data_IF_933325100807
#
_entry.id   IF_933325100807
#
_cell.length_a   1.000
_cell.length_b   1.000
_cell.length_c   1.000
_cell.angle_alpha   90.00
_cell.angle_beta   90.00
_cell.angle_gamma   90.00
#
_symmetry.space_group_name_H-M   'P 1'
#
loop_
_entity.id
_entity.type
_entity.pdbx_description
1 polymer ?
#
# COMPACT_ATOMS: atom_id res chain seq x y z
N UNK A 1 -3.51 36.83 64.79
CA UNK A 1 -5.21 36.53 64.33
C UNK A 1 -5.09 35.78 63.02
N UNK A 2 -5.47 34.12 63.24
CA UNK A 2 -5.68 33.31 62.38
C UNK A 2 -7.30 33.60 61.37
N UNK A 3 -6.75 34.12 60.56
CA UNK A 3 -8.24 33.95 59.27
C UNK A 3 -8.36 32.45 58.84
N UNK A 4 -9.12 31.89 59.53
CA UNK A 4 -9.56 30.24 58.75
C UNK A 4 -10.76 30.57 57.43
N UNK A 5 -10.08 30.90 56.60
CA UNK A 5 -11.15 30.56 55.41
C UNK A 5 -11.88 28.92 54.80
N UNK A 6 -13.02 29.07 55.51
CA UNK A 6 -13.92 28.16 55.37
C UNK A 6 -14.30 28.38 54.38
N UNK A 7 -13.90 27.81 53.09
CA UNK A 7 -14.38 27.39 51.67
C UNK A 7 -15.61 26.10 51.80
N UNK A 8 -17.12 26.66 51.55
CA UNK A 8 -17.64 25.75 51.70
C UNK A 8 -17.76 24.37 50.99
N UNK A 9 -16.98 23.03 51.51
CA UNK A 9 -17.33 21.84 50.97
C UNK A 9 -18.21 21.49 49.77
N UNK A 10 -19.42 22.53 49.39
CA UNK A 10 -20.27 22.30 48.48
C UNK A 10 -19.53 23.01 46.79
N UNK A 11 -18.49 23.91 46.64
CA UNK A 11 -17.89 24.40 45.80
C UNK A 11 -16.60 23.66 45.35
N UNK A 12 -16.21 22.84 46.39
CA UNK A 12 -15.59 21.67 46.19
C UNK A 12 -16.07 20.68 45.02
N UNK A 13 -16.87 19.64 45.77
CA UNK A 13 -17.82 18.93 45.22
C UNK A 13 -18.18 19.46 43.37
N UNK A 14 -18.86 20.56 43.78
CA UNK A 14 -18.96 21.13 42.15
C UNK A 14 -17.75 21.54 40.98
N UNK A 15 -16.84 21.74 42.01
CA UNK A 15 -15.73 21.72 41.00
C UNK A 15 -15.00 19.91 40.83
N UNK A 16 -15.09 19.46 41.60
CA UNK A 16 -14.65 18.00 41.26
C UNK A 16 -15.29 17.22 40.22
N UNK A 17 -16.79 17.36 40.51
CA UNK A 17 -17.76 17.27 39.18
C UNK A 17 -17.51 17.59 37.79
N UNK A 18 -16.94 18.91 37.57
CA UNK A 18 -16.66 19.81 36.32
C UNK A 18 -15.40 19.16 36.06
N UNK A 19 -14.51 18.77 37.03
CA UNK A 19 -13.76 18.17 36.05
C UNK A 19 -13.61 16.88 35.29
N UNK A 20 -14.22 15.98 36.27
CA UNK A 20 -14.61 14.55 35.82
C UNK A 20 -15.50 14.33 34.30
N UNK A 21 -16.23 15.77 34.56
CA UNK A 21 -17.15 15.97 32.95
C UNK A 21 -16.57 16.40 31.79
N UNK A 22 -15.07 16.93 32.47
CA UNK A 22 -14.22 17.54 31.07
C UNK A 22 -13.42 16.79 30.90
N UNK A 23 -13.02 15.83 31.51
CA UNK A 23 -12.24 15.23 31.09
C UNK A 23 -12.65 13.84 30.49
N UNK A 24 -13.61 13.45 30.76
CA UNK A 24 -14.92 12.64 29.82
C UNK A 24 -15.06 12.91 28.72
N UNK A 25 -15.09 14.29 28.00
CA UNK A 25 -14.99 14.77 26.78
C UNK A 25 -13.76 14.77 26.04
N UNK A 26 -12.78 14.98 27.10
CA UNK A 26 -11.71 14.80 25.91
C UNK A 26 -10.95 13.29 25.89
N UNK A 27 -11.56 12.34 26.54
CA UNK A 27 -11.40 10.88 26.01
C UNK A 27 -12.30 10.53 24.98
N UNK A 28 -12.90 10.99 24.66
CA UNK A 28 -14.23 10.60 23.71
C UNK A 28 -13.66 10.93 22.06
N UNK A 29 -12.38 11.92 22.28
CA UNK A 29 -11.71 12.50 20.73
C UNK A 29 -10.86 11.49 20.11
N UNK A 30 -10.05 10.49 20.95
CA UNK A 30 -9.22 9.98 20.65
C UNK A 30 -9.16 8.53 19.84
N UNK A 31 -10.47 8.32 19.75
CA UNK A 31 -10.46 6.77 18.80
C UNK A 31 -11.35 6.56 17.66
N UNK A 32 -10.90 8.03 16.52
CA UNK A 32 -10.41 8.03 15.81
C UNK A 32 -9.83 7.07 14.55
N UNK A 33 -9.96 5.51 15.28
CA UNK A 33 -9.23 4.25 14.46
C UNK A 33 -9.56 4.60 12.85
N UNK A 34 -8.32 5.13 12.23
CA UNK A 34 -8.45 5.46 11.06
C UNK A 34 -8.14 3.94 10.18
N UNK A 35 -9.25 3.27 10.20
CA UNK A 35 -9.10 2.23 9.39
C UNK A 35 -9.28 2.61 7.93
N UNK A 36 -8.10 2.63 7.29
CA UNK A 36 -7.43 2.56 5.87
C UNK A 36 -8.25 2.04 4.99
N UNK A 37 -9.11 1.57 5.25
CA UNK A 37 -10.10 0.55 4.28
C UNK A 37 -10.19 1.37 3.23
N UNK A 38 -10.03 0.76 1.72
CA UNK A 38 -10.41 1.00 0.33
C UNK A 38 -11.74 1.08 0.25
N UNK A 39 -11.96 2.37 -0.48
CA UNK A 39 -13.62 2.74 -0.77
C UNK A 39 -14.37 2.68 -1.64
N UNK A 40 -13.16 2.91 -2.44
CA UNK A 40 -13.58 2.95 -3.83
C UNK A 40 -14.24 1.53 -4.82
N UNK A 41 -15.20 2.02 -5.36
CA UNK A 41 -15.66 0.83 -5.99
C UNK A 41 -15.42 0.73 -7.08
N UNK A 42 -14.60 1.12 -7.81
CA UNK A 42 -14.54 1.42 -9.01
C UNK A 42 -13.24 -0.02 -8.84
N UNK A 43 -12.12 0.65 -7.96
CA UNK A 43 -11.14 0.32 -7.70
C UNK A 43 -11.37 -1.24 -7.11
N UNK A 44 -12.19 -1.84 -6.20
CA UNK A 44 -12.47 -2.92 -5.99
C UNK A 44 -13.10 -3.92 -7.54
N UNK A 45 -13.88 -2.99 -8.09
CA UNK A 45 -14.02 -4.02 -9.23
C UNK A 45 -12.88 -4.15 -10.03
N UNK A 46 -12.08 -3.19 -10.20
CA UNK A 46 -11.25 -3.64 -11.25
C UNK A 46 -10.32 -4.47 -11.15
N UNK A 47 -10.25 -4.42 -9.37
CA UNK A 47 -9.33 -5.64 -8.89
C UNK A 47 -9.62 -6.74 -8.68
N UNK A 48 -10.92 -7.03 -8.71
CA UNK A 48 -11.64 -8.41 -8.81
C UNK A 48 -11.57 -8.81 -10.34
N UNK A 49 -11.35 -7.85 -11.35
CA UNK A 49 -11.03 -8.40 -13.04
C UNK A 49 -9.69 -8.54 -13.85
N UNK A 50 -8.64 -8.28 -12.89
CA UNK A 50 -7.43 -7.89 -12.87
C UNK A 50 -7.26 -9.36 -13.46
N UNK A 51 -7.22 -10.66 -12.83
CA UNK A 51 -6.72 -12.11 -12.99
C UNK A 51 -6.71 -12.19 -14.35
N UNK A 52 -8.21 -12.22 -14.44
CA UNK A 52 -8.72 -12.79 -16.19
C UNK A 52 -8.94 -11.87 -16.85
N UNK A 53 -9.66 -10.57 -16.80
CA UNK A 53 -10.20 -9.14 -17.62
C UNK A 53 -9.22 -8.21 -17.30
N UNK A 54 -7.52 -8.39 -17.58
CA UNK A 54 -6.37 -7.12 -17.41
C UNK A 54 -6.82 -6.05 -18.44
N UNK A 55 -7.72 -6.16 -19.52
CA UNK A 55 -7.57 -5.09 -20.28
C UNK A 55 -9.43 -4.42 -19.77
N UNK A 56 -10.45 -5.05 -19.15
CA UNK A 56 -11.48 -4.32 -18.76
C UNK A 56 -10.92 -3.61 -17.61
N UNK A 57 -10.32 -4.20 -16.52
CA UNK A 57 -9.43 -3.80 -15.53
C UNK A 57 -9.16 -2.27 -15.62
N UNK A 58 -8.32 -2.33 -16.83
CA UNK A 58 -7.29 -1.25 -17.15
C UNK A 58 -8.68 0.14 -17.80
N UNK A 59 -9.30 -0.39 -18.50
CA UNK A 59 -10.35 0.66 -18.77
C UNK A 59 -11.02 1.23 -17.13
N UNK A 60 -11.43 0.61 -16.52
CA UNK A 60 -12.15 0.93 -15.38
C UNK A 60 -10.95 2.16 -14.40
N UNK A 61 -9.64 1.49 -14.80
CA UNK A 61 -9.01 2.22 -13.66
C UNK A 61 -8.60 3.51 -14.36
N UNK A 62 -8.57 3.64 -15.49
CA UNK A 62 -8.14 5.03 -17.21
C UNK A 62 -9.49 5.45 -16.64
N UNK A 63 -10.59 5.34 -16.79
CA UNK A 63 -11.81 6.03 -16.16
C UNK A 63 -12.05 7.20 -15.09
N UNK A 64 -11.07 6.79 -14.02
CA UNK A 64 -10.58 7.39 -12.74
C UNK A 64 -9.82 8.89 -13.14
N UNK A 65 -11.16 10.02 -13.48
CA UNK A 65 -10.32 11.64 -13.75
C UNK A 65 -9.61 12.12 -13.01
N UNK A 66 -9.60 12.02 -11.98
CA UNK A 66 -8.81 12.47 -10.95
C UNK A 66 -8.11 11.83 -9.73
N UNK A 67 -7.12 10.34 -10.22
CA UNK A 67 -6.62 9.71 -8.99
C UNK A 67 -5.74 10.41 -7.85
N UNK A 68 -5.32 11.35 -8.38
CA UNK A 68 -4.52 12.43 -7.28
C UNK A 68 -5.81 12.93 -6.02
N UNK A 69 -6.25 12.90 -5.82
CA UNK A 69 -7.28 13.31 -5.09
C UNK A 69 -8.69 12.16 -4.21
N UNK A 70 -7.78 10.80 -4.93
CA UNK A 70 -8.22 9.80 -4.13
C UNK A 70 -7.53 9.57 -2.17
N UNK A 71 -8.66 9.07 -1.58
CA UNK A 71 -7.89 9.04 -0.34
C UNK A 71 -6.55 8.00 -0.41
N UNK A 72 -5.58 8.09 0.58
CA UNK A 72 -4.24 7.69 0.64
C UNK A 72 -4.23 6.31 0.29
N UNK A 73 -5.41 5.47 0.84
CA UNK A 73 -5.59 4.14 0.65
C UNK A 73 -6.03 3.70 -0.35
N UNK A 74 -6.90 4.51 -1.57
CA UNK A 74 -7.37 4.08 -2.50
C UNK A 74 -6.38 4.68 -3.26
N UNK A 75 -5.58 5.47 -3.07
CA UNK A 75 -4.45 6.41 -4.10
C UNK A 75 -3.37 5.50 -4.29
N UNK A 76 -3.15 4.26 -2.83
CA UNK A 76 -2.05 3.64 -3.16
C UNK A 76 -2.64 2.42 -3.71
N UNK A 77 -3.88 1.45 -3.88
CA UNK A 77 -4.61 0.58 -4.44
C UNK A 77 -4.71 1.01 -6.14
N UNK A 78 -4.72 2.49 -6.14
CA UNK A 78 -4.70 2.58 -8.21
C UNK A 78 -3.67 3.04 -8.54
N UNK A 79 -2.19 2.72 -7.83
CA UNK A 79 -1.21 2.81 -8.21
C UNK A 79 -0.42 1.24 -8.92
N UNK A 80 -1.34 0.62 -7.57
CA UNK A 80 -0.57 -1.02 -7.94
C UNK A 80 -1.47 -1.54 -9.06
N UNK A 81 -3.15 -1.23 -8.92
CA UNK A 81 -3.15 -2.23 -9.82
C UNK A 81 -3.13 -1.03 -11.52
N UNK A 82 -2.78 -0.26 -11.16
CA UNK A 82 -2.83 0.69 -12.66
C UNK A 82 -1.56 0.08 -13.58
N UNK A 83 -0.17 -0.10 -12.50
CA UNK A 83 0.89 -0.80 -12.96
C UNK A 83 0.67 -2.22 -13.08
N UNK A 84 -0.10 -3.03 -12.71
CA UNK A 84 -0.48 -4.11 -12.80
C UNK A 84 -1.16 -4.43 -14.19
N UNK A 85 -2.24 -3.79 -14.59
CA UNK A 85 -2.62 -3.87 -15.64
C UNK A 85 -1.76 -3.56 -16.70
N UNK A 86 -1.49 -2.54 -17.02
CA UNK A 86 -0.36 -1.92 -17.66
C UNK A 86 0.95 -3.16 -18.24
N UNK A 87 1.34 -3.89 -16.80
CA UNK A 87 2.14 -4.74 -17.08
C UNK A 87 1.30 -6.49 -17.60
N UNK A 88 0.48 -6.46 -17.07
CA UNK A 88 -0.44 -7.35 -18.08
C UNK A 88 -1.45 -7.33 -19.14
N UNK A 89 -1.30 -6.06 -19.74
CA UNK A 89 -1.58 -5.68 -21.17
C UNK A 89 -0.40 -5.31 -22.19
N UNK A 90 0.83 -5.96 -21.68
CA UNK A 90 1.71 -5.39 -22.41
C UNK A 90 2.27 -4.42 -22.74
N UNK A 91 2.14 -3.27 -21.88
CA UNK A 91 2.03 -1.43 -22.36
C UNK A 91 3.68 -1.40 -21.09
N UNK A 92 4.18 -0.44 -22.08
CA UNK A 92 5.33 -0.02 -21.08
C UNK A 92 4.97 0.97 -19.97
N UNK A 93 5.62 0.23 -18.22
CA UNK A 93 5.38 0.57 -17.19
C UNK A 93 5.77 2.19 -17.13
N UNK A 94 6.53 3.04 -18.14
CA UNK A 94 7.30 4.70 -17.82
C UNK A 94 8.26 4.55 -16.71
N UNK A 95 8.02 5.64 -16.02
CA UNK A 95 8.57 5.69 -14.61
C UNK A 95 8.25 4.90 -13.83
N UNK A 96 8.73 5.09 -12.48
CA UNK A 96 8.36 4.28 -11.22
C UNK A 96 7.66 5.17 -9.97
N UNK A 97 7.26 6.49 -10.22
CA UNK A 97 6.52 7.25 -9.86
C UNK A 97 5.28 6.60 -9.02
N UNK A 98 4.47 6.01 -10.16
CA UNK A 98 3.28 5.34 -10.10
C UNK A 98 3.37 4.23 -8.98
N UNK A 99 4.12 3.35 -8.75
CA UNK A 99 4.15 1.75 -8.43
C UNK A 99 4.79 2.16 -6.64
N UNK A 100 5.86 3.36 -7.14
CA UNK A 100 6.80 3.81 -5.59
C UNK A 100 5.52 4.42 -4.75
N UNK A 101 4.16 5.57 -5.61
CA UNK A 101 2.89 5.21 -4.20
C UNK A 101 2.72 4.06 -3.87
N UNK A 102 2.45 2.82 -4.21
CA UNK A 102 1.78 1.98 -3.60
C UNK A 102 2.81 1.01 -2.74
N UNK A 103 4.25 1.05 -3.15
CA UNK A 103 5.57 0.89 -2.18
C UNK A 103 5.29 1.76 -1.07
N UNK A 104 5.62 2.73 -1.13
CA UNK A 104 5.81 3.79 0.58
C UNK A 104 3.84 3.44 0.94
N UNK A 105 3.15 2.97 0.87
CA UNK A 105 1.66 2.89 0.96
C UNK A 105 2.01 1.52 2.16
N UNK A 106 2.07 0.48 1.01
CA UNK A 106 2.20 -0.82 2.11
C UNK A 106 3.14 -0.87 2.91
N UNK A 107 4.31 -0.61 2.34
CA UNK A 107 5.74 -0.73 3.10
C UNK A 107 6.01 -2.26 3.13
N UNK A 108 7.19 -2.59 3.69
CA UNK A 108 7.96 -3.78 4.06
C UNK A 108 7.93 -4.66 5.22
N UNK A 109 7.58 -3.58 6.01
CA UNK A 109 7.30 -4.42 7.60
C UNK A 109 5.71 -5.25 7.72
N UNK A 110 5.16 -5.36 6.77
CA UNK A 110 3.87 -6.22 7.45
C UNK A 110 3.75 -7.22 5.41
N UNK A 111 3.64 -8.32 5.73
CA UNK A 111 3.23 -9.39 5.10
C UNK A 111 1.73 -9.48 4.71
N UNK A 112 1.80 -9.06 3.38
CA UNK A 112 0.50 -9.17 2.68
C UNK A 112 0.35 -9.20 1.17
N UNK A 113 -0.52 -9.55 0.86
CA UNK A 113 -0.39 -9.89 -0.55
C UNK A 113 -0.18 -8.84 -1.92
N UNK A 114 -0.84 -7.21 -1.60
CA UNK A 114 -0.35 -6.15 -2.00
C UNK A 114 0.74 -5.40 -1.85
N UNK A 115 1.12 -5.62 -0.59
CA UNK A 115 2.91 -5.43 -0.12
C UNK A 115 3.65 -6.11 -1.20
N UNK A 116 3.56 -7.39 -0.96
CA UNK A 116 4.50 -8.11 -2.30
C UNK A 116 4.21 -7.95 -3.73
N UNK A 117 2.63 -7.77 -4.50
CA UNK A 117 2.28 -7.47 -5.50
C UNK A 117 3.02 -5.94 -5.99
N UNK A 118 3.47 -5.01 -5.07
CA UNK A 118 3.76 -3.65 -5.14
C UNK A 118 5.20 -3.68 -5.66
N UNK A 119 6.10 -4.39 -4.80
CA UNK A 119 7.51 -4.94 -4.68
C UNK A 119 7.74 -5.67 -5.74
N UNK A 120 7.20 -6.28 -6.60
CA UNK A 120 6.76 -7.41 -7.77
C UNK A 120 6.81 -6.27 -9.18
N UNK A 121 5.77 -5.69 -8.98
CA UNK A 121 6.12 -5.00 -10.00
C UNK A 121 6.78 -3.22 -10.30
N UNK A 122 7.48 -2.99 -9.09
CA UNK A 122 8.74 -2.72 -9.07
C UNK A 122 9.69 -2.97 -9.69
N UNK A 123 9.72 -4.42 -8.98
CA UNK A 123 10.77 -4.82 -10.30
C UNK A 123 11.01 -4.95 -11.51
N UNK A 124 9.64 -5.26 -11.77
CA UNK A 124 9.12 -5.26 -13.16
C UNK A 124 9.44 -3.71 -14.19
N UNK A 125 8.95 -2.86 -13.67
CA UNK A 125 9.38 -1.58 -13.87
C UNK A 125 10.73 -1.09 -14.29
N UNK A 126 11.60 -1.26 -12.69
CA UNK A 126 13.38 -1.47 -12.88
C UNK A 126 13.93 -2.47 -14.17
N UNK A 127 13.37 -3.29 -14.32
CA UNK A 127 13.68 -4.34 -15.00
C UNK A 127 13.40 -4.10 -16.90
N UNK A 128 12.32 -3.46 -16.90
CA UNK A 128 11.92 -2.68 -18.50
C UNK A 128 12.98 -1.58 -18.35
N UNK A 129 13.41 -1.04 -17.94
CA UNK A 129 14.63 0.03 -17.57
C UNK A 129 16.27 -0.54 -17.74
N UNK A 130 16.35 -1.49 -17.65
CA UNK A 130 17.64 -2.35 -17.63
C UNK A 130 18.17 -2.72 -16.18
N UNK A 131 17.60 -1.92 -15.31
CA UNK A 131 18.44 -1.96 -13.85
C UNK A 131 17.95 -3.19 -13.27
N UNK A 132 18.76 -4.46 -13.72
CA UNK A 132 18.58 -6.03 -13.11
C UNK A 132 19.15 -6.25 -12.17
N UNK A 133 20.25 -5.08 -11.28
CA UNK A 133 20.10 -5.20 -9.75
C UNK A 133 19.05 -4.88 -9.09
N UNK A 134 18.40 -4.00 -9.09
CA UNK A 134 17.40 -2.98 -8.49
C UNK A 134 16.21 -4.09 -8.63
N UNK A 135 15.96 -5.13 -9.69
CA UNK A 135 15.03 -5.37 -10.15
C UNK A 135 14.91 -6.98 -9.14
N UNK A 136 16.20 -7.50 -8.90
CA UNK A 136 16.48 -8.58 -8.21
C UNK A 136 15.86 -8.56 -6.80
N UNK A 137 16.90 -7.27 -5.81
CA UNK A 137 16.44 -7.21 -4.74
C UNK A 137 14.94 -6.31 -4.64
N UNK A 138 14.02 -6.30 -5.32
CA UNK A 138 12.73 -5.85 -5.47
C UNK A 138 11.83 -7.10 -5.22
N UNK A 139 12.24 -8.59 -6.38
CA UNK A 139 11.58 -9.20 -6.43
C UNK A 139 11.74 -10.53 -5.21
N UNK A 140 13.25 -10.12 -4.48
CA UNK A 140 12.84 -10.84 -3.19
C UNK A 140 12.77 -10.11 -1.96
N UNK A 141 12.26 -8.65 -2.36
CA UNK A 141 11.24 -8.05 -1.39
C UNK A 141 9.81 -8.90 -1.24
N UNK A 142 9.49 -9.08 -2.83
CA UNK A 142 8.09 -9.46 -2.89
C UNK A 142 8.23 -10.83 -2.47
N UNK A 143 8.88 -11.71 -2.60
CA UNK A 143 8.80 -13.16 -2.01
C UNK A 143 8.70 -13.01 -0.45
N UNK A 144 9.58 -12.29 0.73
CA UNK A 144 9.65 -12.22 1.78
C UNK A 144 8.12 -11.60 2.46
N UNK A 145 7.64 -10.53 1.64
CA UNK A 145 6.80 -10.10 2.10
C UNK A 145 4.89 -10.79 1.78
N UNK A 146 5.45 -11.88 1.02
CA UNK A 146 4.27 -12.81 0.94
C UNK A 146 3.82 -13.93 2.16
N UNK A 147 2.41 -13.61 2.17
CA UNK A 147 2.13 -14.52 3.55
C UNK A 147 1.97 -15.85 3.49
N UNK A 148 1.62 -16.18 2.28
CA UNK A 148 1.56 -17.84 1.83
C UNK A 148 2.18 -17.81 0.55
N UNK A 149 3.39 -19.32 1.08
CA UNK A 149 3.80 -19.90 -0.96
C UNK A 149 2.16 -20.23 -2.00
N UNK A 150 2.08 -19.38 -3.12
CA UNK A 150 0.72 -19.77 -3.74
C UNK A 150 2.03 -19.97 -4.96
N UNK A 151 1.29 -20.25 -6.02
CA UNK A 151 1.27 -19.91 -7.94
C UNK A 151 1.95 -18.44 -7.83
N UNK A 152 1.78 -17.17 -7.43
CA UNK A 152 2.59 -16.25 -7.12
C UNK A 152 3.98 -15.93 -7.37
N UNK A 153 4.44 -16.84 -5.89
CA UNK A 153 5.83 -16.94 -5.82
C UNK A 153 6.15 -17.88 -7.17
N UNK A 154 5.66 -18.80 -7.46
CA UNK A 154 6.31 -19.95 -8.44
C UNK A 154 6.59 -19.34 -9.42
N UNK A 155 5.39 -17.83 -10.03
CA UNK A 155 5.42 -17.02 -11.42
C UNK A 155 6.92 -16.13 -11.13
N UNK A 156 7.17 -16.14 -9.65
CA UNK A 156 8.24 -14.82 -9.43
C UNK A 156 9.67 -15.56 -9.65
N UNK A 157 9.86 -16.77 -9.04
CA UNK A 157 10.82 -17.44 -9.32
C UNK A 157 11.13 -18.07 -10.55
N UNK A 158 10.18 -18.31 -11.70
CA UNK A 158 9.86 -18.78 -13.04
C UNK A 158 10.90 -18.02 -13.57
N UNK A 159 10.25 -16.11 -13.69
CA UNK A 159 10.79 -15.27 -14.26
C UNK A 159 12.42 -14.98 -13.67
N UNK A 160 12.91 -15.01 -12.75
CA UNK A 160 13.80 -14.36 -12.17
C UNK A 160 14.81 -15.65 -12.76
N UNK A 161 14.75 -16.99 -12.56
CA UNK A 161 15.35 -17.68 -12.95
C UNK A 161 15.96 -17.95 -14.92
N UNK A 162 14.42 -17.80 -16.11
CA UNK A 162 14.71 -17.42 -17.06
C UNK A 162 15.72 -16.30 -17.32
N UNK A 163 15.69 -15.25 -16.42
CA UNK A 163 16.59 -14.27 -17.18
C UNK A 163 17.90 -14.27 -16.51
N UNK A 164 18.14 -14.76 -15.26
CA UNK A 164 19.71 -15.31 -14.71
C UNK A 164 19.89 -16.03 -16.08
N UNK A 165 19.06 -16.82 -16.23
CA UNK A 165 20.14 -17.95 -17.21
C UNK A 165 20.29 -17.30 -18.48
N UNK A 166 19.37 -16.00 -18.93
CA UNK A 166 19.39 -15.08 -20.23
C UNK A 166 21.07 -14.16 -19.94
N UNK A 167 21.33 -14.10 -18.93
CA UNK A 167 22.61 -12.92 -18.58
C UNK A 167 23.41 -13.73 -18.48
N UNK A 168 23.94 -14.89 -17.84
CA UNK A 168 25.04 -16.18 -18.01
C UNK A 168 25.02 -16.80 -19.22
N UNK A 169 24.85 -16.35 -20.40
CA UNK A 169 24.78 -17.09 -21.04
C UNK A 169 25.10 -16.19 -22.46
N UNK A 170 25.09 -14.95 -22.34
CA UNK A 170 25.62 -13.44 -23.51
C UNK A 170 27.03 -13.18 -22.98
N UNK A 171 27.42 -13.68 -21.73
CA UNK A 171 28.87 -13.35 -21.34
C UNK A 171 29.81 -14.25 -21.33
N UNK A 172 29.23 -15.50 -22.45
CA UNK A 172 30.09 -16.55 -22.85
C UNK A 172 30.38 -16.50 -24.42
N UNK A 173 29.75 -15.20 -25.09
CA UNK A 173 29.88 -15.04 -26.55
C UNK A 173 30.51 -13.40 -26.88
N UNK A 174 31.21 -13.03 -26.21
CA UNK A 174 32.01 -11.92 -26.15
C UNK A 174 33.75 -11.92 -25.83
#
# INVERSE_FOLDING_TARGET
>A
MKTRCCYPKRYLLLFFSLLVSVGSILMSVSLSSCSSSVKSPLLLSADSLMEIYPDSALSILESISSPQKLPRADRALYALLLTQARHKNYIALGDDSLIKTAVEYYGDKKKSVRAAKAHYYWGATYLEKGYTSFAVEEYLAAIRLMPIRNEFLAMIYVRGEKRSVSICGRSENE
#
